data_IF_381570979079
#
_entry.id   IF_381570979079
#
_cell.length_a   1.000
_cell.length_b   1.000
_cell.length_c   1.000
_cell.angle_alpha   90.00
_cell.angle_beta   90.00
_cell.angle_gamma   90.00
#
_symmetry.space_group_name_H-M   'P 1'
#
loop_
_entity.id
_entity.type
_entity.pdbx_description
1 polymer ?
#
# COMPACT_ATOMS: atom_id res chain seq x y z
N UNK A 1 8.51 30.02 20.53
CA UNK A 1 7.54 30.34 20.32
C UNK A 1 5.89 29.24 19.61
N UNK A 2 4.71 29.64 20.11
CA UNK A 2 3.49 28.41 19.41
C UNK A 2 4.25 27.46 18.54
N UNK A 3 3.70 26.29 20.32
CA UNK A 3 3.15 25.24 19.78
C UNK A 3 1.60 24.93 19.90
N UNK A 4 1.16 24.36 18.79
CA UNK A 4 -0.22 24.13 18.73
C UNK A 4 -0.52 22.83 18.07
N UNK A 5 -1.35 21.88 19.11
CA UNK A 5 -1.87 20.76 18.67
C UNK A 5 -3.60 20.38 18.39
N UNK A 6 -4.14 19.76 17.49
CA UNK A 6 -5.30 20.01 17.43
C UNK A 6 -5.52 17.87 16.15
N UNK A 7 -6.77 17.42 17.62
CA UNK A 7 -7.63 16.65 17.99
C UNK A 7 -7.18 15.46 16.69
N UNK A 8 -8.03 14.31 16.82
CA UNK A 8 -8.52 13.04 16.16
C UNK A 8 -9.58 12.96 17.08
N UNK A 9 -10.92 12.47 16.56
CA UNK A 9 -12.39 12.38 17.07
C UNK A 9 -11.92 11.04 17.55
N UNK A 10 -12.77 10.73 18.77
CA UNK A 10 -12.59 9.29 19.41
C UNK A 10 -14.41 9.23 19.18
N UNK A 11 -14.66 7.44 19.40
CA UNK A 11 -15.54 7.09 18.62
C UNK A 11 -15.61 6.01 19.13
N UNK A 12 -16.71 5.98 20.61
CA UNK A 12 -17.25 4.86 21.49
C UNK A 12 -18.72 5.46 21.27
N UNK A 13 -19.61 4.64 21.72
CA UNK A 13 -19.82 3.27 21.98
C UNK A 13 -21.35 2.89 21.19
N UNK A 14 -21.95 0.81 21.46
CA UNK A 14 -23.12 0.87 21.48
C UNK A 14 -23.44 -0.34 20.55
N UNK A 15 -22.91 -1.88 20.87
CA UNK A 15 -23.19 -2.90 20.73
C UNK A 15 -23.67 -3.42 21.61
N UNK A 16 -25.14 -4.48 21.92
CA UNK A 16 -25.62 -5.21 22.62
C UNK A 16 -26.04 -6.41 22.35
N UNK A 17 -25.26 -7.35 23.08
CA UNK A 17 -25.55 -9.16 22.59
C UNK A 17 -27.31 -9.62 22.64
N UNK A 18 -27.46 -10.16 21.23
CA UNK A 18 -28.60 -11.01 21.64
C UNK A 18 -28.69 -12.38 22.08
N UNK A 19 -29.31 -12.99 22.92
CA UNK A 19 -28.96 -14.26 23.16
C UNK A 19 -29.77 -15.49 22.68
N UNK A 20 -29.58 -15.44 21.60
CA UNK A 20 -30.31 -16.78 20.61
C UNK A 20 -29.14 -17.30 19.84
N UNK A 21 -28.56 -18.48 19.90
CA UNK A 21 -28.49 -19.90 19.38
C UNK A 21 -28.47 -21.31 19.64
N UNK A 22 -29.08 -22.08 19.45
CA UNK A 22 -29.13 -23.68 20.16
C UNK A 22 -28.14 -23.75 20.20
N UNK A 23 -27.36 -24.93 21.87
CA UNK A 23 -26.62 -25.99 21.12
C UNK A 23 -27.38 -27.00 21.66
N UNK A 24 -27.22 -28.14 20.92
CA UNK A 24 -28.05 -29.81 20.35
C UNK A 24 -27.13 -30.77 20.48
N UNK A 25 -26.58 -31.34 21.74
CA UNK A 25 -26.73 -32.84 21.70
C UNK A 25 -25.45 -33.28 21.09
N UNK A 26 -25.00 -34.54 21.44
CA UNK A 26 -25.81 -36.27 22.56
C UNK A 26 -24.96 -35.86 24.01
N UNK A 27 -25.56 -36.85 24.71
CA UNK A 27 -25.41 -37.29 26.03
C UNK A 27 -24.22 -38.81 25.93
N UNK A 28 -23.42 -38.96 27.14
CA UNK A 28 -23.53 -39.97 27.67
C UNK A 28 -23.17 -41.27 27.51
N UNK A 29 -22.61 -42.59 27.37
CA UNK A 29 -22.74 -43.01 29.00
C UNK A 29 -21.28 -43.84 28.99
N UNK A 30 -21.09 -44.11 30.19
CA UNK A 30 -20.67 -45.79 30.78
C UNK A 30 -18.99 -45.92 30.68
N UNK A 31 -18.41 -45.14 31.62
CA UNK A 31 -17.64 -46.02 32.96
C UNK A 31 -16.30 -46.74 33.10
N UNK A 32 -15.44 -46.81 33.72
CA UNK A 32 -14.63 -47.19 34.26
C UNK A 32 -13.23 -46.80 34.24
N UNK A 33 -12.12 -47.70 35.35
CA UNK A 33 -10.43 -47.15 34.70
C UNK A 33 -9.48 -46.23 35.98
N UNK A 34 -9.55 -46.81 36.57
CA UNK A 34 -8.34 -47.00 38.10
C UNK A 34 -7.11 -45.56 37.23
N UNK A 35 -6.58 -44.90 37.88
CA UNK A 35 -5.25 -43.89 37.36
C UNK A 35 -4.56 -44.70 38.31
N UNK A 36 -3.07 -43.70 37.87
CA UNK A 36 -2.34 -44.08 39.22
C UNK A 36 -1.10 -43.02 38.71
N UNK A 37 -0.43 -42.35 40.09
CA UNK A 37 0.56 -41.42 40.41
C UNK A 37 1.47 -41.83 39.64
N UNK A 38 2.75 -40.77 39.20
CA UNK A 38 4.48 -41.44 39.39
C UNK A 38 4.50 -41.44 41.12
N UNK A 39 5.11 -42.21 41.26
CA UNK A 39 6.11 -41.86 42.67
C UNK A 39 6.78 -43.07 42.97
N UNK A 40 8.37 -42.02 42.37
CA UNK A 40 9.80 -42.62 42.38
C UNK A 40 10.28 -42.64 43.81
N UNK A 41 10.48 -44.27 44.64
CA UNK A 41 11.60 -44.10 45.63
C UNK A 41 12.23 -45.08 45.97
N UNK A 42 13.58 -45.51 45.69
CA UNK A 42 14.25 -46.55 45.79
C UNK A 42 14.54 -46.56 47.54
N UNK A 43 13.98 -48.49 47.50
CA UNK A 43 14.48 -49.11 48.87
C UNK A 43 15.25 -50.69 48.63
N UNK A 44 16.14 -51.12 49.30
CA UNK A 44 16.57 -52.43 49.41
C UNK A 44 18.14 -52.48 49.65
N UNK A 45 18.32 -53.48 50.09
CA UNK A 45 17.58 -55.20 50.29
C UNK A 45 16.78 -55.50 51.64
N UNK A 46 16.12 -56.10 51.88
CA UNK A 46 15.85 -56.67 53.35
C UNK A 46 16.53 -58.42 53.61
N UNK A 47 17.09 -58.67 54.48
CA UNK A 47 17.93 -60.09 54.20
C UNK A 47 16.63 -60.70 55.36
N UNK A 48 16.39 -61.76 54.45
CA UNK A 48 15.45 -62.62 55.53
C UNK A 48 16.27 -64.24 54.90
N UNK A 49 16.48 -65.01 55.89
CA UNK A 49 17.19 -66.06 55.93
C UNK A 49 16.30 -67.31 56.06
N UNK A 50 15.79 -68.09 55.19
CA UNK A 50 15.19 -69.12 55.06
C UNK A 50 15.92 -70.76 54.41
N UNK A 51 16.24 -71.49 55.52
CA UNK A 51 16.96 -72.45 55.60
C UNK A 51 15.78 -73.52 54.99
N UNK A 52 15.60 -73.97 53.34
CA UNK A 52 14.54 -74.77 53.54
C UNK A 52 15.31 -75.79 53.09
N UNK A 53 15.54 -76.95 54.38
CA UNK A 53 15.68 -78.54 54.80
C UNK A 53 14.25 -79.36 54.41
N UNK A 54 13.96 -80.04 53.42
CA UNK A 54 13.91 -80.83 54.19
C UNK A 54 13.74 -82.40 53.12
N UNK A 55 13.67 -83.78 53.31
CA UNK A 55 14.13 -85.04 53.05
C UNK A 55 12.53 -85.75 52.42
N UNK A 56 12.99 -86.21 50.89
CA UNK A 56 11.85 -87.57 51.02
C UNK A 56 12.60 -88.42 50.55
N UNK A 57 13.06 -89.77 51.08
CA UNK A 57 12.68 -90.98 50.74
C UNK A 57 12.20 -91.74 49.42
N UNK A 58 12.93 -92.90 49.34
CA UNK A 58 11.66 -94.18 49.94
C UNK A 58 12.55 -95.47 50.11
N UNK A 59 11.88 -96.25 50.69
CA UNK A 59 11.46 -97.90 50.56
C UNK A 59 12.41 -98.93 50.37
N UNK A 60 12.42 -99.85 51.26
CA UNK A 60 11.74 -101.00 51.88
C UNK A 60 12.85 -102.32 52.32
N UNK A 61 12.51 -103.20 53.03
CA UNK A 61 13.29 -104.31 53.75
C UNK A 61 13.11 -105.43 53.87
N UNK A 62 12.86 -106.18 54.73
CA UNK A 62 13.04 -106.15 56.48
C UNK A 62 13.17 -107.51 57.34
N UNK A 63 13.06 -107.33 58.47
CA UNK A 63 12.73 -108.03 59.63
C UNK A 63 13.61 -109.19 60.73
N UNK A 64 13.05 -109.09 62.40
CA UNK A 64 13.09 -110.08 63.05
C UNK A 64 14.31 -110.19 64.06
N UNK A 65 14.46 -109.18 65.30
CA UNK A 65 14.24 -109.76 66.67
C UNK A 65 15.05 -110.56 67.52
N UNK A 66 14.86 -109.78 68.85
CA UNK A 66 14.83 -110.52 70.07
C UNK A 66 16.06 -110.21 70.90
N UNK A 67 15.97 -110.57 72.53
CA UNK A 67 17.06 -110.57 73.61
C UNK A 67 16.70 -111.10 74.75
N UNK A 68 17.14 -110.66 76.12
CA UNK A 68 18.25 -110.97 76.62
C UNK A 68 18.85 -112.02 77.21
N UNK A 69 19.07 -112.10 78.30
CA UNK A 69 19.95 -111.50 79.69
C UNK A 69 20.84 -112.31 80.75
N UNK A 70 21.64 -111.96 80.88
CA UNK A 70 22.45 -111.70 82.48
C UNK A 70 23.22 -113.28 83.12
N UNK A 71 24.12 -113.38 83.82
CA UNK A 71 24.31 -113.30 84.98
C UNK A 71 25.86 -113.79 85.55
N UNK A 72 26.19 -113.35 86.89
CA UNK A 72 27.65 -113.63 87.82
C UNK A 72 28.45 -114.69 87.41
N UNK A 73 29.70 -114.62 88.47
CA UNK A 73 30.14 -113.68 89.54
C UNK A 73 31.03 -114.61 90.82
N UNK A 74 32.18 -114.18 90.80
CA UNK A 74 33.04 -113.91 92.13
C UNK A 74 33.83 -115.32 92.51
N UNK A 75 34.32 -115.67 93.20
CA UNK A 75 36.21 -115.03 94.13
C UNK A 75 36.84 -115.52 94.57
N UNK A 76 37.46 -115.04 95.89
CA UNK A 76 38.84 -115.89 97.13
C UNK A 76 39.64 -117.16 96.42
N UNK A 77 40.54 -116.75 97.43
CA UNK A 77 41.80 -116.21 98.05
C UNK A 77 42.91 -117.29 98.54
N UNK A 78 43.59 -116.52 98.63
CA UNK A 78 45.46 -117.16 99.18
C UNK A 78 45.55 -117.45 100.66
N UNK A 79 46.56 -118.18 101.06
CA UNK A 79 47.29 -117.62 102.11
C UNK A 79 48.38 -118.28 102.11
N UNK A 80 49.44 -118.06 103.26
CA UNK A 80 51.04 -118.69 103.02
C UNK A 80 51.44 -118.98 104.60
N UNK A 81 52.79 -119.09 104.49
CA UNK A 81 53.48 -119.99 105.72
C UNK A 81 54.79 -119.55 105.77
N UNK A 82 55.41 -119.98 106.78
CA UNK A 82 56.69 -119.69 107.50
C UNK A 82 58.03 -121.27 106.89
N UNK A 83 58.79 -120.64 107.16
CA UNK A 83 60.45 -121.35 107.07
C UNK A 83 60.45 -122.39 108.32
N UNK A 84 60.40 -123.25 108.51
CA UNK A 84 61.16 -124.09 109.50
C UNK A 84 60.86 -125.76 109.35
N UNK A 85 61.10 -126.61 108.47
CA UNK A 85 61.25 -127.82 108.09
C UNK A 85 62.40 -128.56 107.83
N UNK A 86 62.31 -130.20 107.72
CA UNK A 86 63.46 -130.46 108.23
C UNK A 86 64.11 -130.88 106.57
N UNK A 87 65.48 -131.60 106.28
CA UNK A 87 65.73 -131.41 105.43
C UNK A 87 64.81 -132.23 103.68
N UNK A 88 64.97 -133.17 104.40
CA UNK A 88 63.39 -134.70 103.77
C UNK A 88 62.39 -133.46 103.07
N UNK A 89 61.75 -132.51 103.78
CA UNK A 89 60.88 -132.16 102.99
C UNK A 89 61.76 -130.45 101.94
N UNK A 90 62.86 -130.72 101.99
CA UNK A 90 63.17 -129.79 100.72
C UNK A 90 63.69 -130.70 99.82
N UNK A 91 63.84 -132.27 99.92
CA UNK A 91 64.37 -132.80 98.83
C UNK A 91 62.54 -133.51 97.97
N UNK A 92 61.53 -133.15 99.07
CA UNK A 92 60.26 -133.49 98.44
C UNK A 92 59.81 -132.62 98.00
N UNK A 93 60.20 -130.81 98.31
CA UNK A 93 59.81 -129.96 97.68
C UNK A 93 60.77 -129.77 96.00
N UNK A 94 62.05 -130.17 96.28
CA UNK A 94 62.57 -130.33 95.01
C UNK A 94 62.23 -131.27 93.79
N UNK A 95 61.68 -132.35 94.23
CA UNK A 95 60.81 -133.39 93.39
C UNK A 95 59.86 -132.87 92.84
N UNK A 96 58.62 -131.87 94.18
CA UNK A 96 57.26 -131.19 93.36
C UNK A 96 57.91 -130.29 92.28
N UNK A 97 58.89 -129.33 92.49
CA UNK A 97 59.11 -128.58 91.91
C UNK A 97 59.70 -128.57 90.18
N UNK A 98 60.53 -130.13 90.21
CA UNK A 98 60.70 -130.94 88.68
C UNK A 98 59.67 -131.37 88.48
N UNK A 99 58.39 -132.05 88.90
CA UNK A 99 56.85 -132.54 88.34
C UNK A 99 56.11 -130.85 88.28
N UNK A 100 56.60 -129.85 89.19
CA UNK A 100 55.61 -128.30 88.67
C UNK A 100 56.23 -128.01 87.28
N UNK A 101 57.46 -127.94 87.03
CA UNK A 101 58.19 -127.93 85.31
C UNK A 101 57.81 -128.86 84.42
N UNK A 102 57.39 -129.89 84.77
CA UNK A 102 56.94 -131.07 83.71
C UNK A 102 55.82 -130.86 83.80
N UNK A 103 54.61 -130.62 84.52
CA UNK A 103 53.28 -129.73 84.25
C UNK A 103 53.41 -128.89 83.73
N UNK A 104 53.93 -127.80 84.28
CA UNK A 104 54.06 -126.59 83.34
C UNK A 104 54.36 -126.50 81.73
N UNK A 105 55.53 -127.90 81.20
CA UNK A 105 55.96 -127.90 80.02
C UNK A 105 54.48 -128.87 79.43
N UNK A 106 53.91 -129.58 79.96
CA UNK A 106 52.96 -130.70 79.87
C UNK A 106 51.34 -129.67 78.87
N UNK A 107 51.29 -128.54 80.09
CA UNK A 107 50.24 -127.64 80.01
C UNK A 107 50.68 -126.60 78.70
N UNK A 108 51.83 -126.44 78.44
CA UNK A 108 52.18 -125.85 77.20
C UNK A 108 52.34 -126.62 76.04
N UNK A 109 52.30 -127.57 76.17
CA UNK A 109 52.24 -128.55 75.12
C UNK A 109 51.26 -128.90 74.40
N UNK A 110 50.08 -128.89 75.41
CA UNK A 110 48.42 -128.91 75.55
C UNK A 110 47.94 -127.59 74.78
N UNK A 111 48.50 -126.64 75.29
CA UNK A 111 47.88 -125.55 74.84
C UNK A 111 48.70 -125.21 73.43
N UNK A 112 49.89 -125.33 72.88
CA UNK A 112 50.77 -125.65 71.10
C UNK A 112 49.61 -126.53 70.72
N UNK A 113 49.38 -127.71 71.27
CA UNK A 113 48.68 -128.75 70.63
C UNK A 113 47.28 -128.26 69.96
N UNK A 114 46.87 -127.66 71.04
CA UNK A 114 45.29 -126.67 71.06
C UNK A 114 45.17 -126.02 69.65
N UNK A 115 46.55 -124.53 70.06
CA UNK A 115 46.40 -124.01 68.90
C UNK A 115 46.73 -124.02 67.53
N UNK A 116 47.47 -125.40 67.29
CA UNK A 116 47.91 -126.15 66.46
C UNK A 116 46.61 -126.88 65.40
N UNK A 117 45.77 -127.23 66.20
CA UNK A 117 44.46 -127.66 65.72
C UNK A 117 43.49 -126.86 65.35
N UNK A 118 43.23 -125.27 66.13
CA UNK A 118 42.77 -124.48 65.29
C UNK A 118 43.03 -123.62 64.43
N UNK A 119 44.37 -123.47 64.43
CA UNK A 119 45.22 -122.82 63.17
C UNK A 119 44.66 -124.05 61.94
N UNK A 120 44.89 -125.03 61.98
CA UNK A 120 44.54 -126.02 61.15
C UNK A 120 42.78 -125.95 61.02
N UNK A 121 42.19 -126.09 61.42
CA UNK A 121 40.09 -125.87 61.00
C UNK A 121 40.41 -124.38 60.31
N UNK A 122 41.06 -123.45 60.38
CA UNK A 122 40.88 -122.22 59.82
C UNK A 122 41.64 -122.50 58.63
N UNK A 123 42.83 -123.32 58.29
CA UNK A 123 43.48 -123.58 56.89
C UNK A 123 42.23 -124.40 56.31
N UNK A 124 41.37 -125.07 57.08
CA UNK A 124 41.02 -125.77 56.47
C UNK A 124 39.58 -125.11 56.09
N UNK A 125 39.45 -124.61 56.90
CA UNK A 125 37.59 -123.77 56.29
C UNK A 125 37.72 -122.80 55.68
N UNK A 126 39.28 -122.03 54.99
CA UNK A 126 39.66 -120.89 54.26
C UNK A 126 38.93 -121.26 52.73
N UNK A 127 37.96 -120.09 52.14
CA UNK A 127 37.47 -120.66 50.95
C UNK A 127 38.78 -120.99 49.85
N UNK A 128 38.31 -121.42 49.03
CA UNK A 128 39.70 -122.14 47.73
C UNK A 128 40.28 -120.63 47.01
N UNK A 129 41.45 -121.00 46.57
CA UNK A 129 41.87 -119.24 45.74
C UNK A 129 41.25 -119.80 44.62
N UNK A 130 40.75 -118.39 44.31
CA UNK A 130 40.05 -118.18 43.01
C UNK A 130 40.94 -118.70 42.17
N UNK A 131 40.12 -119.64 40.73
CA UNK A 131 41.01 -120.13 39.85
C UNK A 131 41.15 -119.18 38.72
N UNK A 132 42.28 -120.00 37.94
CA UNK A 132 42.80 -118.84 37.03
C UNK A 132 42.12 -118.21 36.11
N UNK A 133 40.78 -119.20 36.13
CA UNK A 133 39.62 -118.69 35.14
C UNK A 133 38.93 -117.84 35.15
N UNK A 134 38.51 -117.76 36.93
CA UNK A 134 38.06 -116.69 37.62
C UNK A 134 38.44 -115.18 36.88
N UNK A 135 40.05 -115.48 37.59
CA UNK A 135 41.02 -114.28 37.48
C UNK A 135 40.70 -113.59 36.22
N UNK A 136 41.10 -114.45 35.13
CA UNK A 136 41.08 -113.49 33.37
C UNK A 136 39.60 -113.24 33.22
N UNK A 137 38.83 -113.79 34.31
CA UNK A 137 37.20 -113.38 33.81
C UNK A 137 37.07 -111.79 34.58
N UNK A 138 37.86 -111.42 35.68
CA UNK A 138 37.40 -110.65 36.38
C UNK A 138 38.75 -109.46 35.48
N UNK A 139 39.62 -109.74 35.16
CA UNK A 139 40.50 -108.77 34.34
C UNK A 139 39.74 -108.31 32.85
N UNK A 140 38.97 -109.56 32.38
CA UNK A 140 38.41 -109.04 31.15
C UNK A 140 37.14 -108.02 31.30
N UNK A 141 36.16 -108.37 32.61
CA UNK A 141 35.35 -107.41 33.27
C UNK A 141 35.68 -106.17 33.69
N UNK A 142 37.01 -106.00 33.94
CA UNK A 142 37.62 -105.00 34.30
C UNK A 142 38.52 -103.87 33.44
N UNK A 143 38.50 -104.49 32.32
CA UNK A 143 38.73 -104.34 30.83
C UNK A 143 37.67 -103.42 30.34
N UNK A 144 36.66 -104.16 30.53
CA UNK A 144 35.49 -103.71 29.97
C UNK A 144 34.64 -102.63 30.50
N UNK A 145 34.80 -102.74 32.22
CA UNK A 145 34.41 -101.65 33.06
C UNK A 145 34.98 -100.56 32.78
N UNK A 146 36.11 -100.20 32.57
CA UNK A 146 36.73 -99.28 31.86
C UNK A 146 36.77 -99.03 30.94
N UNK A 147 36.60 -99.36 29.77
CA UNK A 147 35.98 -98.80 27.93
C UNK A 147 34.60 -98.43 28.33
N UNK A 148 33.93 -98.97 29.06
CA UNK A 148 32.39 -98.15 29.29
C UNK A 148 32.12 -96.85 29.98
N UNK A 149 33.30 -96.83 31.35
CA UNK A 149 33.89 -95.78 32.22
C UNK A 149 34.28 -94.40 31.09
N UNK A 150 35.01 -95.02 30.32
CA UNK A 150 35.68 -93.79 29.33
C UNK A 150 34.75 -93.32 28.21
N UNK A 151 33.92 -94.36 27.97
CA UNK A 151 32.55 -94.30 26.87
C UNK A 151 32.01 -93.30 27.51
N UNK A 152 31.38 -93.43 28.87
CA UNK A 152 30.69 -92.32 29.84
C UNK A 152 31.03 -91.10 30.23
N UNK A 153 32.10 -91.08 30.60
CA UNK A 153 33.11 -89.11 30.58
C UNK A 153 33.01 -89.15 29.12
N UNK A 154 33.18 -89.69 28.19
CA UNK A 154 32.85 -89.15 26.75
C UNK A 154 31.83 -88.30 26.44
N UNK A 155 30.43 -89.46 26.68
CA UNK A 155 29.08 -88.60 26.14
C UNK A 155 28.38 -87.77 27.42
N UNK A 156 29.18 -88.01 28.61
CA UNK A 156 29.01 -86.81 29.67
C UNK A 156 29.65 -85.39 29.44
N UNK A 157 30.75 -85.52 29.12
CA UNK A 157 31.04 -84.21 28.25
C UNK A 157 30.91 -84.03 27.09
N UNK A 158 30.15 -84.88 26.20
CA UNK A 158 29.22 -84.30 24.76
C UNK A 158 28.35 -83.66 25.38
N UNK A 159 27.55 -84.36 26.36
CA UNK A 159 26.10 -83.77 26.86
C UNK A 159 26.47 -82.36 27.88
N UNK A 160 26.94 -82.13 28.32
CA UNK A 160 27.37 -80.58 28.76
C UNK A 160 27.94 -79.96 27.48
N UNK A 161 28.22 -79.90 26.25
CA UNK A 161 28.61 -79.41 25.63
C UNK A 161 27.07 -78.95 24.44
N UNK A 162 26.65 -79.85 24.69
CA UNK A 162 24.91 -80.12 23.89
C UNK A 162 24.37 -79.30 25.11
N UNK A 163 24.44 -79.17 26.25
CA UNK A 163 23.96 -78.28 27.35
C UNK A 163 24.19 -76.79 26.78
N UNK A 164 25.38 -76.43 26.29
CA UNK A 164 25.81 -75.39 26.19
C UNK A 164 25.41 -74.52 25.58
N UNK A 165 25.44 -74.99 24.15
CA UNK A 165 24.79 -75.20 23.06
C UNK A 165 23.67 -74.92 22.38
N UNK A 166 22.59 -75.53 23.40
CA UNK A 166 21.14 -75.46 23.54
C UNK A 166 20.74 -73.59 24.26
N UNK A 167 21.55 -73.66 25.51
CA UNK A 167 21.60 -72.34 25.97
C UNK A 167 21.65 -70.87 25.36
N UNK A 168 23.04 -71.05 24.41
CA UNK A 168 23.17 -70.36 23.69
C UNK A 168 22.11 -70.19 22.71
N UNK A 169 21.91 -71.22 22.13
CA UNK A 169 20.50 -71.05 20.99
C UNK A 169 19.26 -70.53 21.15
N UNK A 170 19.46 -70.69 22.95
CA UNK A 170 18.17 -69.94 23.44
C UNK A 170 18.15 -68.11 23.42
N UNK A 171 19.32 -67.73 23.53
CA UNK A 171 19.65 -66.81 23.72
C UNK A 171 19.38 -65.89 22.39
N UNK A 172 19.77 -66.23 21.58
CA UNK A 172 19.98 -66.51 19.68
C UNK A 172 18.37 -66.23 19.60
N UNK A 173 17.48 -67.18 20.10
CA UNK A 173 16.38 -67.34 19.54
C UNK A 173 15.69 -66.23 20.72
N UNK A 174 15.83 -65.78 21.70
CA UNK A 174 15.33 -64.37 22.32
C UNK A 174 15.79 -63.33 21.76
N UNK A 175 17.05 -63.08 21.52
CA UNK A 175 17.31 -62.04 20.19
C UNK A 175 16.60 -61.46 18.81
N UNK A 176 16.12 -62.72 18.44
CA UNK A 176 15.70 -63.11 17.28
C UNK A 176 13.77 -62.49 17.12
N UNK A 177 13.71 -63.00 18.44
CA UNK A 177 11.85 -62.53 18.91
C UNK A 177 12.01 -61.03 18.96
N UNK A 178 13.00 -60.55 19.71
CA UNK A 178 13.49 -58.90 19.93
C UNK A 178 13.54 -58.10 18.63
N UNK A 179 14.01 -58.38 17.98
CA UNK A 179 14.50 -57.86 16.73
C UNK A 179 13.59 -57.94 15.62
N UNK A 180 12.21 -59.21 16.03
CA UNK A 180 11.20 -59.36 15.19
C UNK A 180 9.80 -58.39 15.32
N UNK A 181 10.15 -58.21 16.72
CA UNK A 181 9.33 -56.99 17.96
C UNK A 181 9.33 -55.48 16.96
N UNK A 182 10.65 -55.12 17.02
CA UNK A 182 11.37 -53.85 16.67
C UNK A 182 10.77 -53.96 15.56
N UNK A 183 11.03 -54.82 14.16
CA UNK A 183 11.39 -54.70 13.06
C UNK A 183 9.06 -54.94 12.64
N UNK A 184 8.07 -55.19 13.48
CA UNK A 184 6.71 -54.86 13.77
C UNK A 184 6.80 -53.41 14.12
N UNK A 185 7.45 -52.74 15.29
CA UNK A 185 6.89 -51.56 15.31
C UNK A 185 7.62 -50.53 14.37
N UNK A 186 8.25 -50.76 13.86
CA UNK A 186 9.00 -49.87 12.63
C UNK A 186 8.50 -50.04 11.25
N UNK A 187 7.86 -51.27 10.78
CA UNK A 187 6.60 -51.25 10.01
C UNK A 187 5.40 -50.38 10.33
N UNK A 188 4.73 -50.39 11.52
CA UNK A 188 3.75 -49.73 12.21
C UNK A 188 4.25 -47.71 11.83
N UNK A 189 5.40 -47.62 12.31
CA UNK A 189 5.57 -46.17 11.87
C UNK A 189 5.77 -46.20 10.66
N UNK A 190 6.39 -46.26 9.91
CA UNK A 190 6.66 -46.97 8.10
C UNK A 190 5.37 -45.81 7.82
N UNK A 191 3.63 -47.33 8.09
CA UNK A 191 2.73 -47.23 7.51
C UNK A 191 2.20 -45.71 8.20
N UNK A 192 2.35 -45.35 9.36
CA UNK A 192 2.46 -43.70 9.71
C UNK A 192 2.63 -42.75 8.62
N UNK A 193 3.95 -42.80 8.70
CA UNK A 193 4.70 -41.97 7.90
C UNK A 193 4.47 -41.45 6.30
N UNK A 194 3.74 -43.15 5.89
CA UNK A 194 3.08 -42.88 4.42
C UNK A 194 1.92 -42.05 4.65
N UNK A 195 1.13 -42.48 5.36
CA UNK A 195 -0.24 -41.73 5.91
C UNK A 195 -0.12 -40.39 5.54
N UNK A 196 0.98 -40.03 6.20
CA UNK A 196 1.10 -38.20 6.64
C UNK A 196 1.71 -37.94 5.31
N UNK A 197 2.65 -38.39 4.76
CA UNK A 197 3.30 -37.87 3.27
C UNK A 197 2.44 -38.14 2.36
N UNK A 198 1.54 -38.96 2.50
CA UNK A 198 0.29 -38.88 1.40
C UNK A 198 -1.00 -37.80 1.58
N UNK A 199 -1.23 -37.59 3.05
CA UNK A 199 -2.10 -36.37 3.17
C UNK A 199 -1.33 -34.98 3.05
N UNK A 200 0.10 -34.40 3.01
CA UNK A 200 0.82 -33.41 2.76
C UNK A 200 0.69 -33.77 1.00
N UNK A 201 0.55 -34.69 0.11
CA UNK A 201 0.86 -34.49 -0.74
C UNK A 201 -0.43 -34.48 -1.62
N UNK A 202 -1.36 -34.83 -0.72
CA UNK A 202 -2.86 -33.99 -1.26
C UNK A 202 -3.24 -32.48 -1.13
N UNK A 203 -2.84 -32.13 0.60
CA UNK A 203 -2.55 -30.71 0.66
C UNK A 203 -1.61 -29.91 -0.17
N UNK A 204 -1.09 -30.23 -0.59
CA UNK A 204 -0.10 -29.41 -1.66
C UNK A 204 -0.62 -29.37 -2.81
N UNK A 205 -1.01 -30.15 -3.22
CA UNK A 205 -2.04 -30.00 -4.87
C UNK A 205 -2.97 -29.43 -4.69
N UNK A 206 -3.80 -29.50 -3.19
CA UNK A 206 -4.96 -28.44 -3.29
C UNK A 206 -4.74 -26.98 -3.12
N UNK A 207 -3.59 -26.72 -2.18
CA UNK A 207 -2.80 -25.77 -2.36
C UNK A 207 -2.43 -24.55 -3.63
N UNK A 208 -1.85 -25.81 -4.21
CA UNK A 208 -1.26 -25.64 -5.83
C UNK A 208 -2.66 -25.05 -6.42
N UNK A 209 -3.96 -25.82 -6.33
CA UNK A 209 -4.69 -25.49 -7.44
C UNK A 209 -5.52 -24.23 -6.71
N UNK A 210 -5.52 -23.58 -6.02
CA UNK A 210 -6.00 -22.77 -5.14
C UNK A 210 -4.88 -21.49 -5.51
N UNK A 211 -4.12 -21.41 -5.77
CA UNK A 211 -2.83 -20.84 -6.44
C UNK A 211 -2.98 -20.67 -7.99
N UNK A 212 -3.24 -21.55 -8.49
CA UNK A 212 -3.36 -21.18 -10.16
C UNK A 212 -4.58 -20.54 -10.10
N UNK A 213 -6.13 -20.84 -9.15
CA UNK A 213 -6.94 -20.31 -9.23
C UNK A 213 -6.94 -18.60 -8.83
N UNK A 214 -5.83 -18.01 -7.92
CA UNK A 214 -5.68 -16.57 -7.50
C UNK A 214 -4.94 -15.93 -8.70
N UNK A 215 -3.89 -16.91 -9.45
CA UNK A 215 -3.37 -16.55 -10.68
C UNK A 215 -3.93 -16.22 -11.79
N UNK A 216 -5.20 -16.85 -11.87
CA UNK A 216 -5.71 -16.57 -12.77
C UNK A 216 -6.93 -14.98 -12.46
N UNK A 217 -7.30 -15.07 -11.30
CA UNK A 217 -8.00 -14.16 -10.97
C UNK A 217 -6.87 -12.92 -10.61
N UNK A 218 -6.26 -12.70 -10.77
CA UNK A 218 -5.30 -11.62 -10.65
C UNK A 218 -5.02 -11.63 -12.53
N UNK A 219 -4.60 -12.30 -13.21
CA UNK A 219 -4.83 -12.00 -14.67
C UNK A 219 -5.80 -11.10 -15.42
N UNK A 220 -7.23 -11.72 -14.78
CA UNK A 220 -8.76 -10.58 -14.84
C UNK A 220 -8.27 -9.63 -14.75
N UNK A 221 -8.47 -9.23 -13.64
CA UNK A 221 -8.27 -8.03 -12.51
C UNK A 221 -6.60 -6.97 -13.38
N UNK A 222 -5.59 -7.29 -14.15
CA UNK A 222 -5.12 -7.23 -14.85
C UNK A 222 -5.67 -6.39 -15.78
N UNK A 223 -6.61 -6.92 -16.44
CA UNK A 223 -6.98 -6.46 -17.93
C UNK A 223 -7.98 -5.53 -17.56
N UNK A 224 -9.16 -5.95 -16.66
CA UNK A 224 -9.94 -4.84 -16.14
C UNK A 224 -9.01 -3.34 -15.73
N UNK A 225 -8.26 -3.21 -15.31
CA UNK A 225 -7.38 -2.42 -15.07
C UNK A 225 -6.90 -1.88 -16.63
N UNK A 226 -6.18 -2.61 -17.38
CA UNK A 226 -5.45 -2.34 -18.62
C UNK A 226 -7.06 -1.54 -19.29
N UNK A 227 -8.48 -1.71 -18.90
CA UNK A 227 -9.33 -1.55 -19.61
C UNK A 227 -9.45 0.00 -19.46
N UNK A 228 -9.86 0.09 -18.04
CA UNK A 228 -10.32 1.55 -17.25
C UNK A 228 -9.34 2.63 -17.49
N UNK A 229 -7.67 1.63 -17.74
CA UNK A 229 -6.71 3.09 -17.73
C UNK A 229 -7.04 3.75 -19.44
N UNK A 230 -7.56 2.78 -20.48
CA UNK A 230 -7.95 3.24 -21.69
C UNK A 230 -8.98 3.91 -21.92
N UNK A 231 -9.66 3.36 -20.96
CA UNK A 231 -11.46 3.81 -21.11
C UNK A 231 -10.82 6.17 -20.32
N UNK A 232 -10.20 6.12 -19.07
CA UNK A 232 -9.64 6.87 -18.72
C UNK A 232 -8.96 8.17 -19.37
N UNK A 233 -7.94 7.51 -20.52
CA UNK A 233 -7.24 7.90 -21.40
C UNK A 233 -8.48 8.62 -22.77
N UNK A 234 -8.83 7.81 -23.26
CA UNK A 234 -10.45 8.57 -24.14
C UNK A 234 -11.08 9.44 -23.26
N UNK A 235 -11.65 9.34 -22.22
CA UNK A 235 -12.27 10.45 -21.60
C UNK A 235 -11.63 11.64 -21.53
N UNK A 236 -9.78 11.30 -21.17
CA UNK A 236 -9.01 12.83 -21.08
C UNK A 236 -8.79 13.56 -22.23
N UNK A 237 -9.07 12.46 -23.31
CA UNK A 237 -8.89 13.13 -24.45
C UNK A 237 -10.38 13.89 -25.18
N UNK A 238 -11.16 13.29 -24.68
CA UNK A 238 -12.75 13.69 -25.36
C UNK A 238 -12.94 15.38 -24.31
N UNK A 239 -12.64 15.34 -23.32
CA UNK A 239 -12.67 16.69 -22.19
C UNK A 239 -11.94 17.56 -23.21
N UNK A 240 -10.97 17.27 -23.53
CA UNK A 240 -9.75 18.11 -23.68
C UNK A 240 -10.15 18.77 -25.48
N UNK A 241 -10.78 18.41 -26.09
CA UNK A 241 -11.52 18.41 -27.59
C UNK A 241 -12.47 19.34 -26.92
N UNK A 242 -13.18 19.00 -26.00
CA UNK A 242 -14.62 20.08 -25.47
C UNK A 242 -13.99 21.18 -25.02
N UNK A 243 -12.93 21.24 -24.40
CA UNK A 243 -12.18 22.61 -23.97
C UNK A 243 -11.55 23.44 -25.27
N UNK A 244 -10.96 22.85 -26.32
CA UNK A 244 -10.53 23.25 -27.40
C UNK A 244 -11.42 24.05 -27.87
N UNK A 245 -12.88 23.15 -28.58
CA UNK A 245 -13.93 23.64 -28.85
C UNK A 245 -14.94 24.97 -28.27
N UNK A 246 -14.46 24.53 -26.88
CA UNK A 246 -15.36 25.93 -25.81
C UNK A 246 -14.67 27.25 -26.27
N UNK A 247 -13.22 26.99 -25.95
CA UNK A 247 -12.58 27.69 -26.33
C UNK A 247 -11.91 28.61 -27.55
N UNK A 248 -12.33 28.13 -28.35
CA UNK A 248 -12.81 28.70 -29.97
C UNK A 248 -13.84 29.31 -30.56
N UNK A 249 -15.11 28.87 -29.59
CA UNK A 249 -16.00 29.26 -29.75
C UNK A 249 -16.57 30.61 -29.35
N UNK A 250 -15.67 30.80 -27.76
CA UNK A 250 -15.25 32.11 -26.76
C UNK A 250 -14.67 33.03 -27.31
N UNK A 251 -13.58 33.06 -28.27
CA UNK A 251 -12.38 33.31 -29.23
C UNK A 251 -13.65 34.12 -30.75
N UNK A 252 -14.58 33.16 -31.38
CA UNK A 252 -15.66 33.48 -32.14
C UNK A 252 -16.47 34.31 -31.62
N UNK A 253 -17.17 34.53 -30.16
CA UNK A 253 -17.82 35.07 -29.64
C UNK A 253 -17.48 36.56 -29.74
N UNK A 254 -15.83 36.71 -29.01
CA UNK A 254 -15.56 37.69 -28.34
C UNK A 254 -15.23 38.67 -30.11
N UNK A 255 -14.93 37.92 -30.67
CA UNK A 255 -14.63 38.87 -32.18
C UNK A 255 -16.05 39.48 -32.42
N UNK A 256 -16.87 38.81 -32.45
CA UNK A 256 -18.23 39.00 -33.07
C UNK A 256 -18.86 40.30 -31.76
N UNK A 257 -18.14 40.36 -30.97
CA UNK A 257 -18.81 41.38 -29.90
C UNK A 257 -17.78 42.41 -30.30
N UNK A 258 -16.52 42.70 -30.54
CA UNK A 258 -16.13 43.80 -31.56
C UNK A 258 -16.20 44.66 -32.70
N UNK A 259 -16.64 43.47 -33.46
CA UNK A 259 -17.39 43.87 -35.13
C UNK A 259 -18.96 44.47 -34.86
N UNK A 260 -19.85 44.34 -33.80
CA UNK A 260 -20.80 44.75 -33.17
C UNK A 260 -20.47 46.14 -32.43
N UNK A 261 -19.18 46.57 -32.06
CA UNK A 261 -19.32 47.51 -31.20
C UNK A 261 -18.71 48.62 -31.83
N UNK A 262 -17.66 48.33 -32.99
CA UNK A 262 -17.51 49.06 -34.23
C UNK A 262 -18.19 49.81 -35.55
N UNK A 263 -19.48 48.55 -35.97
CA UNK A 263 -20.73 49.13 -36.17
C UNK A 263 -21.11 50.11 -35.68
N UNK A 264 -21.69 50.07 -34.07
CA UNK A 264 -22.20 51.08 -33.26
C UNK A 264 -21.23 52.31 -33.41
N UNK A 265 -19.94 52.33 -33.27
CA UNK A 265 -19.22 53.74 -33.50
C UNK A 265 -19.33 54.26 -34.90
N UNK A 266 -19.73 53.48 -35.84
CA UNK A 266 -19.66 53.76 -37.39
C UNK A 266 -21.04 54.30 -37.02
N UNK A 267 -22.23 53.86 -36.60
CA UNK A 267 -23.68 54.16 -36.72
C UNK A 267 -23.82 55.84 -35.96
N UNK A 268 -23.07 55.54 -34.69
CA UNK A 268 -22.72 56.91 -33.80
C UNK A 268 -22.32 58.03 -34.71
N UNK A 269 -21.27 57.80 -35.47
CA UNK A 269 -20.58 58.97 -36.14
C UNK A 269 -21.77 59.09 -37.34
N UNK A 270 -22.23 58.52 -38.03
CA UNK A 270 -23.27 58.80 -39.05
C UNK A 270 -24.32 59.71 -38.37
N UNK A 271 -24.49 59.33 -37.27
CA UNK A 271 -25.80 59.87 -36.60
C UNK A 271 -25.26 61.67 -36.54
N UNK A 272 -23.88 61.38 -35.97
CA UNK A 272 -23.46 62.94 -36.15
C UNK A 272 -23.34 64.04 -37.17
N UNK A 273 -22.72 63.20 -37.98
CA UNK A 273 -22.89 63.82 -39.77
C UNK A 273 -24.29 64.64 -40.03
N UNK A 274 -25.02 63.20 -40.06
CA UNK A 274 -26.70 63.67 -40.41
C UNK A 274 -26.44 64.86 -39.42
N UNK A 275 -26.50 64.65 -38.00
CA UNK A 275 -27.15 66.31 -37.07
C UNK A 275 -26.22 67.31 -37.87
N UNK A 276 -25.02 67.06 -38.48
CA UNK A 276 -24.24 68.77 -39.04
C UNK A 276 -25.10 68.90 -39.53
N UNK A 277 -25.37 68.06 -40.99
CA UNK A 277 -26.05 68.47 -42.21
C UNK A 277 -27.24 69.19 -41.75
N UNK A 278 -28.28 68.91 -40.63
CA UNK A 278 -29.68 68.98 -40.78
C UNK A 278 -29.30 70.41 -40.07
N UNK A 279 -28.13 70.77 -39.35
CA UNK A 279 -27.95 72.32 -38.74
C UNK A 279 -27.08 73.44 -40.15
N UNK A 280 -26.53 72.74 -40.88
CA UNK A 280 -26.59 73.54 -41.67
C UNK A 280 -27.50 73.81 -43.13
N UNK A 281 -28.13 73.02 -43.24
CA UNK A 281 -29.34 73.14 -43.85
C UNK A 281 -30.67 74.28 -43.24
N UNK A 282 -30.69 74.06 -41.95
CA UNK A 282 -32.00 74.74 -41.09
C UNK A 282 -30.98 76.58 -41.14
N UNK A 283 -29.89 77.08 -40.63
CA UNK A 283 -28.80 77.87 -41.10
C UNK A 283 -29.15 78.38 -42.43
N UNK A 284 -28.89 77.19 -43.81
CA UNK A 284 -29.50 77.67 -45.18
C UNK A 284 -30.77 78.11 -45.00
N UNK A 285 -31.69 78.02 -45.04
CA UNK A 285 -33.02 78.09 -44.84
C UNK A 285 -33.10 79.55 -43.75
N UNK A 286 -32.11 79.84 -42.65
CA UNK A 286 -32.43 81.25 -41.75
C UNK A 286 -31.88 82.42 -43.18
N UNK A 287 -30.31 81.83 -43.50
CA UNK A 287 -30.41 82.76 -44.82
C UNK A 287 -31.52 83.27 -45.75
N UNK A 288 -32.02 82.41 -45.81
CA UNK A 288 -32.91 82.28 -47.28
C UNK A 288 -34.07 82.82 -46.77
N UNK A 289 -34.99 82.75 -45.84
CA UNK A 289 -35.57 84.00 -44.99
C UNK A 289 -35.47 85.77 -44.78
N UNK A 290 -33.81 85.59 -44.26
CA UNK A 290 -33.51 87.02 -44.32
C UNK A 290 -33.55 88.09 -45.55
N UNK A 291 -33.06 87.40 -46.27
CA UNK A 291 -33.13 87.58 -48.10
C UNK A 291 -34.40 87.66 -48.61
N UNK A 292 -34.98 87.12 -48.58
CA UNK A 292 -36.80 87.32 -49.03
C UNK A 292 -36.92 88.19 -47.87
N UNK A 293 -37.05 88.48 -46.57
CA UNK A 293 -36.86 89.98 -46.16
C UNK A 293 -36.48 91.27 -46.52
N UNK A 294 -35.41 91.25 -46.97
CA UNK A 294 -34.43 92.14 -47.41
C UNK A 294 -35.21 92.61 -48.86
N UNK A 295 -35.58 91.83 -49.32
CA UNK A 295 -36.26 91.77 -50.73
C UNK A 295 -37.82 92.61 -50.72
N UNK A 296 -38.06 92.44 -49.61
CA UNK A 296 -39.66 92.59 -49.71
C UNK A 296 -39.68 94.18 -49.10
N UNK A 297 -38.93 94.24 -48.05
CA UNK A 297 -38.48 95.54 -47.33
C UNK A 297 -37.89 96.77 -48.91
N UNK A 298 -36.96 96.82 -49.97
CA UNK A 298 -36.32 96.86 -50.86
C UNK A 298 -37.29 97.11 -52.37
N UNK A 299 -38.45 96.04 -51.84
CA UNK A 299 -39.83 96.05 -53.27
C UNK A 299 -40.83 97.28 -52.31
N UNK A 300 -40.80 97.17 -51.12
CA UNK A 300 -41.58 98.45 -50.23
C UNK A 300 -41.17 100.00 -50.71
N UNK A 301 -39.92 99.79 -50.29
CA UNK A 301 -39.60 101.21 -50.32
C UNK A 301 -39.38 101.57 -52.04
N UNK A 302 -38.86 100.67 -52.89
CA UNK A 302 -39.37 101.04 -54.31
C UNK A 302 -40.47 101.52 -54.77
N UNK A 303 -41.69 101.34 -53.81
CA UNK A 303 -43.13 101.49 -53.97
C UNK A 303 -43.16 102.50 -53.76
N UNK A 304 -43.15 102.58 -52.43
CA UNK A 304 -43.17 104.29 -51.62
C UNK A 304 -42.43 105.46 -52.34
N UNK A 305 -41.05 104.99 -52.76
CA UNK A 305 -40.53 106.29 -53.67
C UNK A 305 -40.74 106.20 -55.79
N UNK A 306 -41.75 105.60 -55.49
CA UNK A 306 -42.62 105.42 -56.92
C UNK A 306 -44.09 106.50 -56.68
N UNK A 307 -44.47 106.25 -55.47
CA UNK A 307 -45.07 107.11 -55.17
C UNK A 307 -45.22 108.59 -54.74
N UNK A 308 -44.22 108.62 -53.84
CA UNK A 308 -43.12 110.22 -54.20
C UNK A 308 -43.08 110.95 -55.41
N UNK A 309 -42.75 110.16 -56.59
CA UNK A 309 -42.34 110.41 -57.69
C UNK A 309 -43.62 111.05 -58.31
N UNK A 310 -44.36 110.38 -57.87
CA UNK A 310 -45.71 110.15 -58.76
C UNK A 310 -46.69 111.52 -58.26
N UNK A 311 -46.43 112.16 -56.90
CA UNK A 311 -47.00 113.10 -56.02
C UNK A 311 -46.03 114.18 -56.76
N UNK A 312 -45.18 114.07 -56.59
CA UNK A 312 -43.66 115.33 -56.83
C UNK A 312 -44.42 115.65 -58.31
N UNK A 313 -44.37 114.15 -59.17
CA UNK A 313 -44.82 114.69 -61.12
C UNK A 313 -46.39 115.44 -60.83
N UNK A 314 -46.99 115.01 -59.83
CA UNK A 314 -48.34 115.97 -59.94
C UNK A 314 -48.49 117.25 -59.82
N UNK A 315 -47.63 117.22 -58.43
CA UNK A 315 -47.07 118.92 -58.20
C UNK A 315 -46.35 119.67 -59.00
N UNK A 316 -45.31 118.54 -59.73
CA UNK A 316 -45.10 119.35 -61.49
C UNK A 316 -46.30 120.04 -62.06
N UNK A 317 -47.18 118.98 -61.92
CA UNK A 317 -48.09 119.70 -63.21
C UNK A 317 -48.88 120.29 -62.81
N UNK A 318 -49.35 120.68 -61.49
CA UNK A 318 -50.01 121.43 -60.61
C UNK A 318 -49.46 123.01 -60.70
N UNK A 319 -47.98 123.41 -60.60
CA UNK A 319 -47.00 124.23 -61.07
C UNK A 319 -46.76 124.89 -61.71
N UNK A 320 -47.15 123.95 -62.97
CA UNK A 320 -46.84 124.23 -64.83
C UNK A 320 -47.95 125.07 -64.71
N UNK A 321 -49.26 124.20 -64.47
CA UNK A 321 -50.44 125.22 -64.12
C UNK A 321 -50.99 126.64 -64.05
N UNK A 322 -50.08 126.56 -62.73
CA UNK A 322 -50.03 127.58 -61.55
C UNK A 322 -49.10 128.82 -62.80
N UNK A 323 -48.17 128.38 -63.13
CA UNK A 323 -47.18 129.27 -64.04
C UNK A 323 -47.98 129.93 -65.02
N UNK A 324 -48.03 128.82 -65.71
CA UNK A 324 -49.43 129.14 -67.21
C UNK A 324 -50.38 130.54 -66.52
N UNK A 325 -51.17 130.20 -65.51
CA UNK A 325 -52.23 131.17 -64.88
C UNK A 325 -51.78 132.45 -64.76
N UNK A 326 -50.74 132.42 -63.82
CA UNK A 326 -49.66 133.75 -63.58
C UNK A 326 -49.13 134.28 -64.78
N UNK A 327 -48.66 133.66 -65.84
CA UNK A 327 -48.00 134.03 -67.46
C UNK A 327 -49.46 134.76 -68.24
N UNK A 328 -50.45 134.22 -68.28
CA UNK A 328 -51.73 135.00 -68.54
C UNK A 328 -52.12 136.17 -67.81
N UNK A 329 -52.17 136.27 -66.72
CA UNK A 329 -52.01 137.29 -65.68
C UNK A 329 -50.99 138.59 -65.98
N UNK A 330 -49.69 138.29 -65.77
CA UNK A 330 -48.56 138.93 -66.25
C UNK A 330 -49.10 139.71 -67.53
N UNK A 331 -49.55 138.66 -68.71
CA UNK A 331 -50.04 139.35 -69.99
C UNK A 331 -50.96 140.20 -70.15
N UNK A 332 -51.93 139.91 -69.04
CA UNK A 332 -53.44 140.96 -68.90
C UNK A 332 -52.61 142.39 -68.48
N UNK A 333 -51.82 142.20 -67.40
CA UNK A 333 -51.20 142.99 -66.28
C UNK A 333 -50.27 144.30 -66.94
N UNK A 334 -49.61 143.62 -68.26
CA UNK A 334 -48.51 144.02 -68.92
C UNK A 334 -49.86 145.15 -70.92
N UNK A 335 -50.59 144.25 -71.12
CA UNK A 335 -51.91 145.01 -71.35
C UNK A 335 -52.02 146.03 -71.01
N UNK A 336 -52.64 145.92 -69.71
CA UNK A 336 -53.53 147.31 -69.00
C UNK A 336 -52.16 148.45 -69.04
N UNK A 337 -50.90 148.00 -68.27
CA UNK A 337 -49.32 148.74 -68.74
C UNK A 337 -49.65 149.88 -69.86
N UNK A 338 -49.22 148.59 -70.43
CA UNK A 338 -49.71 149.60 -72.14
C UNK A 338 -50.46 150.14 -72.75
N UNK A 339 -51.83 150.11 -71.81
CA UNK A 339 -52.82 150.94 -72.38
C UNK A 339 -52.44 152.30 -71.57
N UNK A 340 -52.16 151.97 -70.09
CA UNK A 340 -52.05 153.37 -69.50
C UNK A 340 -50.93 154.21 -69.95
N UNK A 341 -49.63 153.23 -70.57
CA UNK A 341 -48.68 154.31 -70.96
C UNK A 341 -48.75 155.31 -72.05
N UNK A 342 -49.77 155.11 -72.92
CA UNK A 342 -50.16 156.12 -74.01
C UNK A 342 -50.58 157.91 -73.41
N UNK A 343 -49.45 158.50 -72.74
CA UNK A 343 -49.73 159.77 -71.89
C UNK A 343 -48.43 160.45 -71.90
N UNK A 344 -47.96 160.78 -73.28
CA UNK A 344 -46.88 161.81 -73.52
C UNK A 344 -45.34 161.88 -73.37
N UNK A 345 -44.47 162.37 -74.09
CA UNK A 345 -43.13 162.01 -74.20
C UNK A 345 -42.44 162.91 -73.29
N UNK A 346 -41.28 162.97 -73.15
CA UNK A 346 -39.68 163.17 -74.19
C UNK A 346 -38.38 162.34 -73.80
N UNK A 347 -37.72 162.71 -74.59
CA UNK A 347 -36.38 162.46 -75.08
C UNK A 347 -35.49 163.02 -73.57
N UNK A 348 -34.10 162.81 -73.57
CA UNK A 348 -33.37 161.56 -73.83
C UNK A 348 -31.68 161.32 -73.45
N UNK A 349 -30.81 160.74 -72.49
CA UNK A 349 -29.42 160.31 -72.82
C UNK A 349 -29.57 158.68 -73.17
N UNK A 350 -28.64 157.84 -74.31
CA UNK A 350 -27.90 158.31 -75.18
C UNK A 350 -26.24 157.72 -75.36
N UNK A 351 -26.54 156.46 -75.71
CA UNK A 351 -24.80 155.85 -75.57
C UNK A 351 -25.18 154.73 -76.56
N UNK A 352 -23.74 153.84 -77.54
CA UNK A 352 -24.63 153.19 -78.68
C UNK A 352 -23.98 151.67 -78.50
N UNK A 353 -24.48 151.44 -79.73
CA UNK A 353 -24.29 149.41 -79.41
C UNK A 353 -23.81 149.05 -80.72
N UNK A 354 -23.31 147.90 -80.41
CA UNK A 354 -23.15 146.70 -81.20
C UNK A 354 -22.27 145.49 -80.91
N UNK A 355 -23.20 144.30 -81.42
CA UNK A 355 -22.78 143.17 -81.09
C UNK A 355 -22.09 142.69 -81.97
N UNK A 356 -21.06 141.10 -81.94
CA UNK A 356 -20.77 140.15 -82.60
C UNK A 356 -20.50 139.07 -81.68
N UNK A 357 -20.04 138.17 -82.44
CA UNK A 357 -20.41 136.52 -82.11
C UNK A 357 -19.06 135.67 -81.96
N UNK A 358 -19.34 134.35 -80.89
CA UNK A 358 -18.34 133.17 -81.25
C UNK A 358 -17.16 133.16 -79.97
N UNK A 359 -16.63 132.02 -79.20
CA UNK A 359 -15.26 131.53 -78.89
C UNK A 359 -15.33 131.84 -77.58
N UNK A 360 -15.19 131.08 -77.01
CA UNK A 360 -13.83 130.88 -76.00
C UNK A 360 -14.24 130.91 -74.90
N UNK A 361 -13.68 129.89 -73.96
CA UNK A 361 -13.05 128.99 -73.26
C UNK A 361 -12.98 130.44 -71.79
N UNK A 362 -13.29 129.84 -70.63
CA UNK A 362 -13.43 130.02 -69.38
C UNK A 362 -13.58 128.42 -68.58
N UNK A 363 -13.05 127.47 -67.99
CA UNK A 363 -13.24 126.22 -67.37
C UNK A 363 -13.13 126.85 -65.66
N UNK A 364 -14.15 126.71 -64.93
CA UNK A 364 -14.03 126.90 -63.56
C UNK A 364 -12.36 125.83 -62.97
N UNK A 365 -12.11 126.47 -62.52
CA UNK A 365 -10.44 125.65 -61.82
C UNK A 365 -11.45 124.68 -60.78
N UNK A 366 -12.37 125.37 -59.86
CA UNK A 366 -12.73 124.44 -58.92
C UNK A 366 -13.49 122.90 -59.27
N UNK A 367 -13.73 122.80 -60.28
CA UNK A 367 -14.07 121.44 -60.73
C UNK A 367 -12.60 120.61 -60.64
N UNK A 368 -11.60 121.24 -61.45
CA UNK A 368 -10.32 120.71 -61.66
C UNK A 368 -9.70 120.42 -60.32
N UNK A 369 -9.86 121.33 -59.25
CA UNK A 369 -9.50 121.23 -58.12
C UNK A 369 -10.15 119.84 -57.15
N UNK A 370 -11.59 120.40 -57.37
CA UNK A 370 -12.04 119.15 -56.96
C UNK A 370 -11.66 117.61 -57.20
N UNK A 371 -11.42 117.55 -58.88
CA UNK A 371 -11.10 116.00 -59.10
C UNK A 371 -9.68 115.59 -59.07
N UNK A 372 -8.60 116.86 -58.55
CA UNK A 372 -7.34 116.69 -58.50
C UNK A 372 -7.49 116.17 -57.16
N UNK A 373 -8.56 116.72 -55.90
CA UNK A 373 -8.28 116.41 -54.63
C UNK A 373 -9.18 114.82 -54.46
N UNK A 374 -10.18 114.46 -55.24
CA UNK A 374 -10.83 112.95 -55.11
C UNK A 374 -9.98 112.30 -55.92
N UNK A 375 -9.21 112.55 -57.09
CA UNK A 375 -8.17 111.39 -57.56
C UNK A 375 -6.80 111.29 -56.50
N UNK A 376 -6.51 112.26 -55.47
CA UNK A 376 -5.78 112.15 -54.97
C UNK A 376 -6.30 111.15 -53.32
N UNK A 377 -7.19 111.33 -53.06
CA UNK A 377 -7.87 110.70 -52.00
C UNK A 377 -7.52 109.23 -52.84
N UNK A 378 -8.44 108.44 -53.40
CA UNK A 378 -8.92 107.38 -54.21
C UNK A 378 -7.55 107.20 -54.13
N UNK A 379 -5.93 107.92 -54.77
CA UNK A 379 -4.37 107.08 -54.62
C UNK A 379 -4.28 106.81 -53.26
N UNK A 380 -4.16 107.57 -52.00
CA UNK A 380 -4.12 107.21 -50.77
C UNK A 380 -4.78 105.89 -50.23
N UNK A 381 -5.99 105.80 -50.77
CA UNK A 381 -6.71 104.99 -50.32
C UNK A 381 -6.33 103.40 -51.11
N UNK A 382 -6.05 103.32 -52.27
CA UNK A 382 -5.59 102.13 -53.26
C UNK A 382 -4.20 101.86 -52.54
N UNK A 383 -2.93 102.92 -52.20
CA UNK A 383 -2.16 102.18 -51.78
C UNK A 383 -1.82 102.06 -49.99
N UNK A 384 -3.33 102.68 -49.13
CA UNK A 384 -3.56 101.81 -47.98
C UNK A 384 -4.09 100.42 -48.07
N UNK A 385 -4.87 100.43 -48.82
CA UNK A 385 -5.17 98.92 -49.58
C UNK A 385 -4.42 97.87 -49.99
N UNK A 386 -3.31 98.19 -50.83
CA UNK A 386 -2.00 97.68 -51.51
C UNK A 386 -1.21 97.02 -50.24
N UNK A 387 -0.86 98.30 -49.70
CA UNK A 387 0.17 97.81 -48.58
C UNK A 387 -0.41 96.99 -47.58
N UNK A 388 -1.62 96.79 -46.99
CA UNK A 388 -2.57 95.38 -46.42
C UNK A 388 -2.35 94.35 -46.56
N UNK A 389 -2.78 94.37 -48.37
CA UNK A 389 -2.41 92.87 -49.10
C UNK A 389 -1.03 92.44 -48.78
N UNK A 390 -0.24 93.27 -48.85
CA UNK A 390 1.72 92.65 -49.22
C UNK A 390 1.33 91.89 -47.77
N UNK A 391 1.04 93.08 -46.51
CA UNK A 391 0.76 92.37 -45.31
C UNK A 391 0.46 91.47 -44.95
N UNK A 392 -1.07 90.79 -45.81
CA UNK A 392 -1.54 89.49 -45.60
C UNK A 392 -0.46 88.60 -46.00
N UNK A 393 0.07 88.68 -47.30
CA UNK A 393 0.74 88.19 -48.39
C UNK A 393 2.11 87.28 -47.62
N UNK A 394 2.52 88.07 -46.84
CA UNK A 394 3.84 88.10 -46.60
C UNK A 394 3.17 87.03 -45.34
N UNK A 395 2.07 87.45 -44.01
CA UNK A 395 2.01 86.12 -43.16
C UNK A 395 1.22 84.72 -43.84
N UNK A 396 0.74 85.19 -45.01
CA UNK A 396 1.10 83.70 -45.69
C UNK A 396 1.79 82.72 -45.98
N UNK A 397 2.52 83.69 -46.74
CA UNK A 397 4.25 82.91 -47.18
C UNK A 397 4.64 82.57 -46.05
N UNK A 398 4.57 82.80 -44.91
CA UNK A 398 5.63 82.67 -43.32
C UNK A 398 4.78 81.93 -42.89
N UNK A 399 3.55 81.57 -42.72
CA UNK A 399 2.53 79.77 -42.62
C UNK A 399 2.63 79.05 -43.61
N UNK A 400 2.82 79.21 -44.42
CA UNK A 400 3.24 78.23 -45.93
C UNK A 400 4.85 77.78 -45.73
N UNK A 401 5.64 78.48 -45.15
CA UNK A 401 6.88 78.11 -45.07
C UNK A 401 6.80 77.36 -43.49
N UNK A 402 6.42 77.46 -42.78
CA UNK A 402 6.11 76.97 -41.26
C UNK A 402 5.78 75.36 -41.21
N UNK A 403 5.19 74.92 -42.11
CA UNK A 403 4.81 73.25 -42.11
C UNK A 403 6.20 72.77 -42.65
N UNK A 404 6.77 71.78 -41.79
CA UNK A 404 7.91 70.30 -42.08
C UNK A 404 7.18 69.57 -43.07
N UNK A 405 7.85 69.01 -44.12
CA UNK A 405 7.30 67.98 -44.68
C UNK A 405 7.80 66.75 -44.38
N UNK A 406 7.29 65.93 -43.86
CA UNK A 406 7.19 64.57 -43.19
C UNK A 406 7.45 63.97 -44.62
N UNK A 407 8.52 63.16 -44.53
CA UNK A 407 8.35 62.04 -45.86
C UNK A 407 9.76 61.22 -45.33
#
# INVERSE_FOLDING_TARGET
>A
MATATESVPDVATSETPDPRRASTAPTEESASGVGLLDHRQSYGPQDEDEEMQDQYQDDVPPEEHQTPPSHHGQSKRALAANPNLSPAADYLMGIMAEFRKLEGKLANLLTEQARLKDENEELRNRPPAPDPTTLQDLENLTTKYNKVKKLYFQKESQVEQLAKENETLRGDGEELENLRNENQELNRDLDILVKERDQIAQDLAATTKDKEALVQQLGSFDQERDTLERERESLEQERDSILQDRDSALQERDSALQERDSVLQEREAALHERDSVIQDRDAILQEREDIIREKEEALQDKHDASVERDEARQDQENLQNRVKDLEDEVAKLQAQTAAQANGVRDKRISGPPAGHASTGSDYPQDILKLKYDKVKRLYYEQQKTISHLEERLRSAETMRAGKPIDS
#
